data_IF_238238259510
#
_entry.id   IF_238238259510
#
_cell.length_a   1.000
_cell.length_b   1.000
_cell.length_c   1.000
_cell.angle_alpha   90.00
_cell.angle_beta   90.00
_cell.angle_gamma   90.00
#
_symmetry.space_group_name_H-M   'P 1'
#
loop_
_entity.id
_entity.type
_entity.pdbx_description
1 polymer ?
#
# COMPACT_ATOMS: atom_id res chain seq x y z
N UNK A 1 -34.17 -22.17 -3.87
CA UNK A 1 -32.90 -22.14 -3.84
C UNK A 1 -32.45 -23.34 -2.27
N UNK A 2 -31.31 -24.16 -2.52
CA UNK A 2 -30.81 -25.33 -1.68
C UNK A 2 -29.60 -24.41 -0.89
N UNK A 3 -29.20 -24.40 0.27
CA UNK A 3 -28.07 -24.16 1.28
C UNK A 3 -27.71 -25.56 1.55
N UNK A 4 -26.99 -26.01 1.55
CA UNK A 4 -26.32 -27.08 1.85
C UNK A 4 -24.87 -26.93 2.34
N UNK A 5 -24.70 -27.01 4.37
CA UNK A 5 -23.81 -26.96 4.67
C UNK A 5 -23.41 -28.49 5.57
N UNK A 6 -21.99 -29.17 5.17
CA UNK A 6 -21.62 -30.29 5.65
C UNK A 6 -21.50 -29.96 7.15
N UNK A 7 -21.79 -31.33 7.62
CA UNK A 7 -22.50 -30.95 9.39
C UNK A 7 -20.94 -30.71 10.59
N UNK A 8 -19.88 -31.72 9.44
CA UNK A 8 -18.51 -31.84 10.04
C UNK A 8 -18.01 -30.25 9.62
N UNK A 9 -18.68 -29.57 9.04
CA UNK A 9 -17.84 -28.02 9.12
C UNK A 9 -18.46 -27.07 10.09
N UNK A 10 -19.74 -27.65 10.65
CA UNK A 10 -20.34 -26.90 11.23
C UNK A 10 -20.22 -27.22 12.73
N UNK A 11 -19.92 -28.30 12.98
CA UNK A 11 -18.65 -28.77 14.30
C UNK A 11 -17.94 -27.84 14.49
N UNK A 12 -16.70 -27.37 13.41
CA UNK A 12 -15.94 -27.02 13.52
C UNK A 12 -16.25 -25.59 14.54
N UNK A 13 -17.60 -25.58 14.50
CA UNK A 13 -18.01 -23.91 15.05
C UNK A 13 -18.84 -24.06 16.28
N UNK A 14 -18.69 -24.78 17.00
CA UNK A 14 -19.14 -24.64 18.33
C UNK A 14 -20.38 -23.42 18.56
N UNK A 15 -19.94 -22.29 18.15
CA UNK A 15 -20.87 -21.05 18.52
C UNK A 15 -21.51 -20.81 17.27
N UNK A 16 -21.92 -21.08 16.21
CA UNK A 16 -22.38 -21.07 14.41
C UNK A 16 -23.51 -22.01 14.82
N UNK A 17 -24.87 -20.95 15.20
CA UNK A 17 -26.00 -21.62 14.71
C UNK A 17 -27.03 -20.88 13.83
N UNK A 18 -27.57 -22.34 13.08
CA UNK A 18 -28.46 -21.94 12.12
C UNK A 18 -29.61 -22.72 12.34
N UNK A 19 -30.87 -21.68 12.39
CA UNK A 19 -31.79 -21.54 12.51
C UNK A 19 -32.57 -21.52 11.58
N UNK A 20 -33.99 -22.55 11.14
CA UNK A 20 -34.62 -22.04 9.88
C UNK A 20 -36.38 -22.29 10.86
N UNK A 21 -36.87 -21.04 10.35
CA UNK A 21 -38.25 -20.72 10.90
C UNK A 21 -38.88 -20.46 9.46
N UNK A 22 -39.47 -20.89 8.96
CA UNK A 22 -40.92 -20.87 7.96
C UNK A 22 -39.65 -20.95 6.74
N UNK A 23 -39.78 -20.03 5.47
CA UNK A 23 -39.49 -19.78 4.75
C UNK A 23 -37.97 -19.12 5.03
N UNK A 24 -37.63 -18.82 6.16
CA UNK A 24 -36.07 -18.00 6.96
C UNK A 24 -35.48 -18.70 7.25
N UNK A 25 -33.94 -18.83 6.57
CA UNK A 25 -32.83 -18.89 7.27
C UNK A 25 -32.08 -18.27 8.30
N UNK A 26 -31.60 -18.50 8.94
CA UNK A 26 -31.12 -17.99 10.13
C UNK A 26 -29.73 -17.88 10.42
N UNK A 27 -28.33 -17.22 10.55
CA UNK A 27 -27.49 -18.06 10.56
C UNK A 27 -26.61 -17.03 11.63
N UNK A 28 -26.06 -17.07 13.27
CA UNK A 28 -25.69 -16.10 14.09
C UNK A 28 -24.91 -17.09 15.00
N UNK A 29 -24.14 -16.22 15.36
CA UNK A 29 -23.22 -16.53 16.71
C UNK A 29 -23.47 -16.16 18.03
N UNK A 30 -23.26 -17.25 18.93
CA UNK A 30 -23.93 -16.95 20.49
C UNK A 30 -23.58 -16.16 20.98
N UNK A 31 -22.37 -15.06 20.76
CA UNK A 31 -21.71 -13.96 21.06
C UNK A 31 -21.31 -12.73 20.87
N UNK A 32 -21.82 -11.71 21.05
CA UNK A 32 -21.47 -10.46 20.47
C UNK A 32 -22.31 -9.49 19.86
N UNK A 33 -23.32 -8.13 20.69
CA UNK A 33 -23.43 -7.02 19.95
C UNK A 33 -23.00 -6.65 18.89
N UNK A 34 -22.38 -7.66 18.13
CA UNK A 34 -21.63 -6.34 16.93
C UNK A 34 -21.59 -7.02 15.66
N UNK A 35 -21.53 -6.71 14.47
CA UNK A 35 -21.91 -7.24 13.31
C UNK A 35 -20.75 -8.34 12.66
N UNK A 36 -21.18 -9.39 13.18
CA UNK A 36 -19.85 -10.48 13.20
C UNK A 36 -19.83 -10.63 11.37
N UNK A 37 -18.39 -10.14 10.83
CA UNK A 37 -18.66 -10.19 9.50
C UNK A 37 -17.75 -11.59 9.58
N UNK A 38 -18.72 -12.39 8.52
CA UNK A 38 -17.96 -13.94 8.06
C UNK A 38 -16.96 -13.94 7.60
N UNK A 39 -15.52 -14.50 7.98
CA UNK A 39 -14.62 -14.92 7.51
C UNK A 39 -15.13 -16.25 7.04
N UNK A 40 -15.15 -17.26 6.20
CA UNK A 40 -14.77 -17.93 5.99
C UNK A 40 -14.06 -17.82 4.55
N UNK A 41 -12.72 -17.77 4.28
CA UNK A 41 -11.85 -18.78 3.55
C UNK A 41 -11.02 -19.68 4.40
N UNK A 42 -11.29 -21.31 4.05
CA UNK A 42 -10.85 -22.39 4.54
C UNK A 42 -9.05 -22.59 4.42
N UNK A 43 -8.94 -21.64 3.44
CA UNK A 43 -7.26 -21.39 3.10
C UNK A 43 -6.74 -20.07 3.06
N UNK A 44 -6.43 -20.08 4.28
CA UNK A 44 -5.21 -18.77 4.79
C UNK A 44 -3.79 -19.12 4.02
N UNK A 45 -3.04 -18.25 3.41
CA UNK A 45 -3.72 -16.94 3.61
C UNK A 45 -4.16 -16.53 2.62
N UNK A 46 -4.97 -15.20 3.02
CA UNK A 46 -5.66 -14.57 2.50
C UNK A 46 -5.17 -13.58 0.96
N UNK A 47 -5.53 -14.06 -0.13
CA UNK A 47 -5.39 -13.19 -1.16
C UNK A 47 -6.07 -12.11 -1.80
N UNK A 48 -7.45 -11.68 -1.58
CA UNK A 48 -8.37 -10.73 -1.26
C UNK A 48 -8.92 -10.35 -0.66
N UNK A 49 -8.73 -8.57 0.24
CA UNK A 49 -9.29 -8.48 1.38
C UNK A 49 -10.45 -7.69 1.28
N UNK A 50 -10.99 -7.78 0.39
CA UNK A 50 -12.44 -6.74 0.01
C UNK A 50 -13.42 -6.70 0.82
N UNK A 51 -13.51 -8.41 1.31
CA UNK A 51 -14.51 -8.50 2.04
C UNK A 51 -14.46 -8.24 3.63
N UNK A 52 -13.19 -7.83 4.02
CA UNK A 52 -12.61 -6.81 5.07
C UNK A 52 -12.45 -5.70 4.98
N UNK A 53 -13.28 -5.18 6.19
CA UNK A 53 -12.82 -3.71 6.71
C UNK A 53 -11.29 -3.57 6.73
N UNK A 54 -11.00 -1.91 6.82
CA UNK A 54 -9.32 -1.65 7.06
C UNK A 54 -9.41 -1.62 8.46
N UNK A 55 -10.64 -1.19 9.20
CA UNK A 55 -10.23 -1.50 10.86
C UNK A 55 -10.20 -2.84 10.92
N UNK A 56 -11.14 -3.96 10.39
CA UNK A 56 -10.43 -5.25 10.95
C UNK A 56 -8.92 -5.97 10.19
N UNK A 57 -8.43 -5.07 9.38
CA UNK A 57 -7.42 -5.63 9.00
C UNK A 57 -6.28 -4.97 10.02
N UNK A 58 -5.96 -3.78 10.43
CA UNK A 58 -5.40 -3.19 11.30
C UNK A 58 -5.73 -3.93 12.88
N UNK A 59 -6.46 -4.36 12.90
CA UNK A 59 -6.90 -5.02 14.11
C UNK A 59 -6.00 -6.75 14.32
N UNK A 60 -5.76 -7.10 13.17
CA UNK A 60 -5.28 -8.30 12.73
C UNK A 60 -3.86 -8.13 12.51
N UNK A 61 -3.55 -6.93 12.29
CA UNK A 61 -1.80 -6.32 12.16
C UNK A 61 -1.54 -6.12 13.59
N UNK A 62 -1.81 -5.07 14.35
CA UNK A 62 -2.04 -5.10 15.75
C UNK A 62 -1.92 -6.29 16.84
N UNK A 63 -2.21 -7.47 16.44
CA UNK A 63 -2.46 -8.73 17.12
C UNK A 63 -0.91 -9.37 16.33
N UNK A 64 -0.24 -9.00 16.13
CA UNK A 64 0.67 -9.61 15.04
C UNK A 64 0.77 -10.97 14.41
N UNK A 65 -0.52 -10.64 13.65
CA UNK A 65 -1.19 -11.68 12.80
C UNK A 65 -1.36 -12.21 11.43
N UNK A 66 -0.77 -10.38 11.17
CA UNK A 66 -0.79 -10.08 9.61
C UNK A 66 -0.47 -11.28 8.08
N UNK A 67 0.93 -11.66 8.94
CA UNK A 67 1.49 -12.34 8.14
C UNK A 67 0.93 -13.92 7.94
N UNK A 68 0.44 -14.23 8.93
CA UNK A 68 -0.49 -15.54 8.84
C UNK A 68 -2.00 -15.31 8.69
N UNK A 69 -2.83 -14.48 8.60
CA UNK A 69 -3.88 -14.10 7.90
C UNK A 69 -3.76 -13.73 6.06
N UNK A 70 -2.87 -12.73 5.97
CA UNK A 70 -2.66 -12.21 4.93
C UNK A 70 -1.64 -13.00 4.38
N UNK A 71 -1.27 -13.16 2.32
CA UNK A 71 -0.56 -13.62 1.75
C UNK A 71 0.29 -11.96 1.48
N UNK A 72 1.26 -12.15 1.10
CA UNK A 72 2.43 -11.00 0.05
C UNK A 72 1.81 -11.03 -0.97
N UNK A 73 1.06 -9.69 -1.48
CA UNK A 73 0.76 -9.43 -2.72
C UNK A 73 -0.90 -9.42 -2.14
N UNK A 74 -1.37 -9.56 -1.47
CA UNK A 74 -3.10 -9.76 -1.07
C UNK A 74 -3.14 -8.43 -1.20
N UNK A 75 -4.64 -8.42 -1.78
CA UNK A 75 -5.27 -6.75 -2.68
C UNK A 75 -6.19 -6.66 -1.58
N UNK A 76 -6.97 -5.28 -1.76
CA UNK A 76 -7.52 -4.61 -0.94
C UNK A 76 -7.97 -3.16 -1.88
N UNK A 77 -9.55 -3.31 -2.28
CA UNK A 77 -9.74 -1.99 -2.67
C UNK A 77 -10.22 -0.74 -1.61
N UNK A 78 -9.80 0.94 -2.14
CA UNK A 78 -10.12 1.83 -1.38
C UNK A 78 -11.21 2.71 -2.22
N UNK A 79 -12.26 2.76 -1.64
CA UNK A 79 -13.00 3.88 -2.73
C UNK A 79 -12.66 5.14 -1.69
N UNK A 80 -11.98 6.15 -2.52
CA UNK A 80 -11.43 7.56 -2.67
C UNK A 80 -12.73 8.44 -2.18
N UNK A 81 -12.99 9.35 -1.82
CA UNK A 81 -13.69 10.85 -1.39
C UNK A 81 -13.93 11.11 -2.94
N UNK A 82 -12.95 11.35 -3.94
CA UNK A 82 -12.91 11.59 -5.14
C UNK A 82 -13.57 11.05 -6.24
N UNK A 83 -14.18 9.71 -5.84
CA UNK A 83 -14.47 8.87 -6.44
C UNK A 83 -13.57 7.68 -7.07
N UNK A 84 -12.15 8.07 -6.84
CA UNK A 84 -11.22 6.82 -7.41
C UNK A 84 -11.20 6.05 -6.90
N UNK A 85 -11.30 4.48 -7.30
CA UNK A 85 -11.10 3.43 -6.72
C UNK A 85 -9.67 2.80 -6.52
N UNK A 86 -8.80 3.35 -5.50
CA UNK A 86 -7.39 2.57 -5.43
C UNK A 86 -7.64 1.19 -5.17
N UNK A 87 -6.69 0.80 -5.77
CA UNK A 87 -6.20 -0.87 -5.48
C UNK A 87 -4.89 -1.23 -4.73
N UNK A 88 -4.87 -1.86 -3.66
CA UNK A 88 -3.55 -1.48 -3.14
C UNK A 88 -3.42 -3.21 -3.04
N UNK A 89 -2.01 -3.52 -2.54
CA UNK A 89 -1.54 -5.04 -2.27
C UNK A 89 -0.35 -4.92 -1.30
N UNK A 90 -0.40 -6.11 -0.32
CA UNK A 90 0.89 -5.69 0.53
C UNK A 90 1.97 -6.26 -0.20
N UNK A 91 2.69 -5.02 0.25
CA UNK A 91 4.35 -5.08 -0.63
C UNK A 91 5.09 -5.62 0.83
N UNK A 92 4.82 -5.51 1.84
CA UNK A 92 5.84 -6.30 2.92
C UNK A 92 5.00 -6.51 4.42
N UNK A 93 5.89 -6.68 5.41
CA UNK A 93 5.04 -6.78 6.93
C UNK A 93 6.51 -6.39 7.67
N UNK A 94 5.99 -5.80 8.49
CA UNK A 94 7.52 -5.78 9.91
C UNK A 94 8.35 -4.63 9.27
N UNK A 95 8.77 -4.06 8.11
CA UNK A 95 9.27 -3.38 7.62
C UNK A 95 9.81 -2.18 7.98
N UNK A 96 8.51 -1.06 7.97
CA UNK A 96 9.22 0.17 8.14
C UNK A 96 8.97 1.00 9.42
N UNK A 97 9.39 1.44 9.88
CA UNK A 97 9.53 2.13 11.35
C UNK A 97 8.66 3.04 11.38
N UNK A 98 7.97 3.00 12.57
CA UNK A 98 6.49 3.94 12.84
C UNK A 98 7.19 5.62 13.56
N UNK A 99 7.12 6.36 13.06
CA UNK A 99 7.22 7.48 13.21
C UNK A 99 7.31 8.45 14.38
N UNK A 100 6.36 7.51 15.73
CA UNK A 100 6.54 7.14 16.54
C UNK A 100 7.10 7.03 17.71
N UNK A 101 7.99 6.05 17.32
CA UNK A 101 9.12 4.90 17.31
C UNK A 101 8.92 3.89 18.54
N UNK A 102 7.54 3.70 18.45
CA UNK A 102 7.04 2.08 18.81
C UNK A 102 7.10 0.95 17.95
N UNK A 103 8.11 0.86 16.78
CA UNK A 103 8.45 -0.27 16.49
C UNK A 103 8.42 -0.03 15.07
N UNK A 104 7.50 -1.24 14.10
CA UNK A 104 7.41 -1.43 12.89
C UNK A 104 5.87 -1.43 12.84
N UNK A 105 5.41 -1.16 11.39
CA UNK A 105 4.14 -1.07 11.36
C UNK A 105 3.95 -2.56 10.83
N UNK A 106 2.69 -2.74 10.98
CA UNK A 106 2.70 -4.28 10.98
C UNK A 106 2.80 -4.74 9.39
N UNK A 107 2.26 -3.59 8.15
CA UNK A 107 1.73 -4.10 7.39
C UNK A 107 2.52 -2.36 6.18
N UNK A 108 2.89 -2.89 5.38
CA UNK A 108 3.26 -2.15 4.40
C UNK A 108 2.06 -2.33 2.76
N UNK A 109 1.85 -0.98 2.36
CA UNK A 109 1.10 -1.58 1.27
C UNK A 109 1.29 -0.47 -0.40
N UNK A 110 1.55 -0.99 -1.03
CA UNK A 110 1.59 -0.87 -2.14
C UNK A 110 0.15 -0.27 -3.58
N UNK A 111 0.30 0.90 -3.82
CA UNK A 111 -0.62 0.62 -5.35
C UNK A 111 -0.35 0.64 -6.29
N UNK A 112 -1.83 -1.01 -6.58
CA UNK A 112 -1.34 -2.04 -7.98
C UNK A 112 -1.17 -0.77 -9.22
N UNK A 113 -1.58 -0.22 -9.75
CA UNK A 113 -2.07 0.98 -10.47
C UNK A 113 -2.17 2.46 -10.11
N UNK A 114 -1.50 3.18 -11.51
CA UNK A 114 -1.34 4.69 -11.18
C UNK A 114 -2.52 4.97 -10.98
N UNK A 115 -1.84 6.37 -9.67
CA UNK A 115 -3.43 7.36 -9.67
C UNK A 115 -3.55 7.70 -11.14
N UNK A 116 -5.10 8.48 -11.16
CA UNK A 116 -5.66 9.00 -12.28
C UNK A 116 -5.14 10.44 -12.33
N UNK A 117 -4.13 11.22 -11.57
CA UNK A 117 -3.40 12.33 -11.79
C UNK A 117 -2.27 11.86 -11.77
N UNK A 118 -2.04 12.67 -12.86
CA UNK A 118 0.10 13.15 -12.67
C UNK A 118 0.14 13.96 -11.94
N UNK A 119 1.37 14.16 -11.68
CA UNK A 119 1.76 15.21 -10.74
C UNK A 119 3.42 15.20 -11.36
N UNK A 120 3.57 16.71 -10.82
CA UNK A 120 4.85 17.13 -10.84
C UNK A 120 5.89 16.31 -9.87
N UNK A 121 6.94 16.26 -9.42
CA UNK A 121 7.97 15.90 -8.39
C UNK A 121 8.17 17.06 -7.76
N UNK A 122 8.41 18.01 -8.72
CA UNK A 122 8.79 19.82 -8.42
C UNK A 122 8.61 20.67 -9.74
N UNK A 123 7.37 21.44 -10.08
CA UNK A 123 7.04 21.92 -11.49
C UNK A 123 7.62 22.81 -11.28
N UNK A 124 8.65 23.48 -10.47
CA UNK A 124 9.50 24.61 -11.74
C UNK A 124 11.21 24.04 -12.13
N UNK A 125 11.01 22.45 -11.94
CA UNK A 125 12.50 21.75 -12.27
C UNK A 125 13.59 22.16 -11.29
N UNK A 126 13.51 23.51 -10.15
CA UNK A 126 13.94 23.44 -9.43
C UNK A 126 14.98 22.36 -8.75
N UNK A 127 16.74 22.15 -8.33
CA UNK A 127 17.25 21.39 -7.73
C UNK A 127 16.95 21.43 -6.55
N UNK A 128 16.28 19.98 -6.07
CA UNK A 128 15.33 19.74 -4.97
C UNK A 128 15.89 18.42 -4.83
N UNK A 129 15.37 18.24 -3.15
CA UNK A 129 15.02 16.83 -2.96
C UNK A 129 14.04 16.56 -2.06
N UNK A 130 13.53 15.24 -1.58
CA UNK A 130 12.05 14.31 -1.59
C UNK A 130 11.09 15.91 -0.28
N UNK A 131 11.99 16.32 0.48
CA UNK A 131 11.71 17.00 1.70
C UNK A 131 10.71 17.95 0.93
N UNK A 132 11.41 18.69 -0.08
CA UNK A 132 11.00 19.94 -0.76
C UNK A 132 10.15 19.79 -1.58
N UNK A 133 10.08 18.49 -2.47
CA UNK A 133 8.76 18.39 -3.51
C UNK A 133 7.24 19.01 -3.51
N UNK A 134 6.76 19.23 -4.53
CA UNK A 134 5.54 19.48 -4.55
C UNK A 134 4.87 18.12 -4.78
N UNK A 135 5.18 17.29 -5.06
CA UNK A 135 4.95 15.53 -5.30
C UNK A 135 4.62 14.97 -3.61
N UNK A 136 5.49 15.75 -3.03
CA UNK A 136 5.40 15.34 -1.27
C UNK A 136 4.24 16.05 -0.58
N UNK A 137 4.27 16.96 -0.97
CA UNK A 137 3.48 18.20 -0.21
C UNK A 137 1.79 17.24 -0.81
N UNK A 138 1.46 17.08 -2.09
CA UNK A 138 0.16 16.81 -2.50
C UNK A 138 0.14 15.36 -2.05
N UNK A 139 1.04 14.20 -1.64
CA UNK A 139 0.56 12.77 -1.32
C UNK A 139 0.04 13.02 0.02
N UNK A 140 0.79 13.69 1.09
CA UNK A 140 0.52 14.12 2.23
C UNK A 140 -0.96 14.92 2.89
N UNK A 141 -1.29 15.37 1.75
CA UNK A 141 -2.17 16.88 2.03
C UNK A 141 -3.12 15.64 1.09
N UNK A 142 -3.36 16.61 -0.46
CA UNK A 142 -4.76 16.02 -1.21
C UNK A 142 -5.29 15.09 -1.29
N UNK A 143 -4.27 14.13 -1.22
CA UNK A 143 -4.21 13.18 -1.48
C UNK A 143 -4.83 11.78 -0.19
N UNK A 144 -3.83 12.12 0.46
CA UNK A 144 -4.25 11.89 2.05
C UNK A 144 -5.53 12.30 2.70
N UNK A 145 -6.17 13.05 2.29
CA UNK A 145 -7.56 13.92 2.70
C UNK A 145 -8.61 13.12 1.85
N UNK A 146 -8.09 12.95 0.28
CA UNK A 146 -9.23 11.81 -0.20
C UNK A 146 -9.32 10.71 -0.42
N UNK A 147 -8.12 9.68 0.82
CA UNK A 147 -8.89 8.66 1.08
C UNK A 147 -9.55 8.48 1.49
N UNK A 148 -10.49 7.41 1.77
CA UNK A 148 -11.69 6.83 2.70
C UNK A 148 -11.28 7.28 4.21
N UNK A 149 -12.01 7.88 4.92
CA UNK A 149 -12.19 7.60 6.05
C UNK A 149 -11.47 6.27 7.05
N UNK A 150 -12.21 5.03 6.35
CA UNK A 150 -11.71 4.25 6.99
C UNK A 150 -10.66 3.87 6.45
N UNK A 151 -9.94 4.06 5.88
CA UNK A 151 -8.52 3.69 5.28
C UNK A 151 -7.98 4.45 6.23
N UNK A 152 -7.69 6.14 6.08
CA UNK A 152 -6.46 7.07 6.78
C UNK A 152 -7.22 6.85 7.99
N UNK A 153 -8.13 6.26 8.90
CA UNK A 153 -7.93 6.14 10.30
C UNK A 153 -7.30 4.84 11.10
N UNK A 154 -6.65 4.15 9.98
CA UNK A 154 -5.47 3.15 10.19
C UNK A 154 -4.25 3.91 9.68
N UNK A 155 -4.02 4.58 8.56
CA UNK A 155 -2.96 5.14 8.00
C UNK A 155 -2.02 5.35 9.52
N UNK A 156 -0.67 4.86 9.46
CA UNK A 156 0.21 5.53 10.26
C UNK A 156 1.54 6.21 9.78
N UNK A 157 2.20 7.47 10.12
CA UNK A 157 3.20 7.80 9.75
C UNK A 157 4.52 7.10 9.72
N UNK A 158 5.40 6.87 9.06
CA UNK A 158 6.86 6.08 8.83
C UNK A 158 7.60 6.89 8.95
N UNK A 159 9.09 6.60 9.42
CA UNK A 159 10.15 7.22 8.54
C UNK A 159 10.76 6.94 7.26
N UNK A 160 10.83 7.49 6.38
CA UNK A 160 11.52 7.23 4.96
C UNK A 160 12.38 7.71 5.48
N UNK A 161 13.58 6.97 4.48
CA UNK A 161 15.41 7.68 4.30
C UNK A 161 15.33 7.88 2.61
N UNK A 162 15.56 8.95 2.63
CA UNK A 162 15.74 9.48 1.28
C UNK A 162 17.44 10.42 1.59
N UNK A 163 18.01 10.61 0.22
CA UNK A 163 19.38 11.51 -0.11
C UNK A 163 18.99 12.61 0.09
N UNK A 164 19.18 13.59 0.10
CA UNK A 164 19.19 15.27 0.13
C UNK A 164 20.01 15.93 -1.26
N UNK A 165 19.95 17.13 -1.25
CA UNK A 165 20.81 17.29 -2.44
C UNK A 165 22.32 17.08 -2.32
N UNK A 166 23.29 16.70 -1.37
CA UNK A 166 24.39 16.72 -1.18
C UNK A 166 24.36 15.13 -0.95
N UNK A 167 23.59 14.05 -0.91
CA UNK A 167 23.80 12.73 -1.23
C UNK A 167 23.32 12.27 0.44
N UNK A 168 23.45 13.42 1.61
CA UNK A 168 23.33 12.74 3.02
C UNK A 168 22.06 11.98 2.81
N UNK A 169 21.91 10.67 3.09
CA UNK A 169 20.38 10.14 3.87
C UNK A 169 20.27 11.29 5.29
N UNK A 170 18.64 11.67 5.06
CA UNK A 170 17.65 12.10 5.67
C UNK A 170 16.14 11.12 6.07
N UNK A 171 15.76 11.74 7.30
CA UNK A 171 14.45 11.05 7.48
C UNK A 171 13.26 12.03 6.98
N UNK A 172 12.52 11.40 6.79
CA UNK A 172 11.31 12.54 6.50
C UNK A 172 10.03 11.46 7.14
N UNK A 173 9.11 12.19 7.29
CA UNK A 173 8.02 11.30 8.18
C UNK A 173 6.83 11.95 7.59
N UNK A 174 6.05 10.64 7.00
CA UNK A 174 5.34 10.47 5.87
C UNK A 174 4.05 9.44 6.21
N UNK A 175 2.92 9.93 5.87
CA UNK A 175 1.85 9.23 5.70
C UNK A 175 1.40 7.78 4.46
N UNK A 176 1.63 9.06 3.59
CA UNK A 176 2.16 8.78 2.06
C UNK A 176 3.10 9.10 1.40
N UNK A 177 3.41 8.01 0.67
CA UNK A 177 5.31 8.30 0.01
C UNK A 177 5.63 7.85 -1.64
N UNK A 178 6.07 7.76 -2.56
CA UNK A 178 6.93 7.07 -2.97
C UNK A 178 7.86 6.50 -2.47
N UNK A 179 7.71 4.96 -3.69
CA UNK A 179 9.34 4.02 -3.03
C UNK A 179 10.29 5.04 -3.54
N UNK A 180 11.38 4.60 -2.77
CA UNK A 180 13.24 4.91 -3.68
C UNK A 180 13.78 3.86 -4.58
N UNK A 181 14.18 3.99 -5.33
CA UNK A 181 14.97 3.03 -6.21
C UNK A 181 15.63 1.61 -4.98
N UNK A 182 16.31 2.04 -4.38
CA UNK A 182 16.71 1.31 -3.20
C UNK A 182 15.16 0.10 -2.99
N UNK A 183 14.09 0.55 -2.18
CA UNK A 183 13.06 -0.02 -2.01
C UNK A 183 12.23 -0.52 -3.00
N UNK A 184 12.62 -0.58 -4.07
CA UNK A 184 11.82 -0.83 -5.29
C UNK A 184 12.96 -2.18 -5.89
N UNK A 185 14.19 -1.46 -6.27
CA UNK A 185 15.16 -2.59 -7.00
C UNK A 185 15.94 -3.42 -6.41
N UNK A 186 16.28 -2.91 -5.38
CA UNK A 186 16.83 -3.75 -3.75
C UNK A 186 18.72 -3.26 -4.21
N UNK A 187 18.37 -2.23 -5.46
CA UNK A 187 20.22 -1.75 -5.08
C UNK A 187 19.22 -0.43 -6.17
N UNK A 188 20.98 0.92 -6.09
CA UNK A 188 20.74 1.68 -6.56
C UNK A 188 21.04 1.78 -7.94
N UNK A 189 20.66 2.63 -9.21
CA UNK A 189 21.28 2.72 -10.69
C UNK A 189 21.70 4.28 -10.53
N UNK A 190 20.71 5.34 -10.26
CA UNK A 190 20.57 6.55 -10.17
C UNK A 190 20.60 7.48 -9.12
N UNK A 191 20.05 7.07 -8.27
CA UNK A 191 20.19 7.53 -6.63
C UNK A 191 21.24 7.39 -5.88
N UNK A 192 21.40 7.90 -4.35
CA UNK A 192 22.52 7.55 -3.74
C UNK A 192 21.99 6.38 -2.67
N UNK A 193 23.35 5.91 -2.15
CA UNK A 193 22.46 4.18 -1.54
C UNK A 193 22.41 4.89 0.13
N UNK A 194 21.67 3.72 0.37
CA UNK A 194 21.09 4.10 2.10
C UNK A 194 19.62 4.81 2.01
N UNK A 195 18.69 4.38 0.86
CA UNK A 195 17.62 4.58 0.65
C UNK A 195 16.40 3.62 0.82
N UNK A 196 16.27 2.77 2.47
CA UNK A 196 15.65 1.69 2.75
C UNK A 196 16.05 0.75 2.33
N UNK A 197 14.97 -0.26 2.18
CA UNK A 197 15.80 -1.77 2.02
C UNK A 197 14.22 -2.06 1.39
N UNK A 198 15.00 -3.43 0.28
CA UNK A 198 13.63 -3.65 -0.85
C UNK A 198 13.07 -4.43 -0.22
N UNK A 199 11.43 -4.25 -0.40
CA UNK A 199 9.78 -4.54 0.08
C UNK A 199 10.27 -6.12 -1.00
N UNK A 200 9.95 -7.06 0.39
CA UNK A 200 9.69 -8.73 0.14
C UNK A 200 9.09 -8.98 -1.26
N UNK A 201 8.01 -8.31 -1.93
CA UNK A 201 7.36 -8.27 -3.10
C UNK A 201 7.69 -8.40 -4.55
N UNK A 202 8.53 -6.92 -4.34
CA UNK A 202 10.05 -6.89 -5.56
C UNK A 202 10.80 -7.56 -5.86
N UNK A 203 10.52 -8.96 -4.39
CA UNK A 203 11.71 -9.62 -4.47
C UNK A 203 11.64 -10.72 -5.50
N UNK A 204 10.30 -11.07 -5.75
CA UNK A 204 9.41 -12.11 -6.93
C UNK A 204 10.45 -12.26 -7.59
N UNK A 205 10.75 -13.45 -8.26
CA UNK A 205 11.08 -13.96 -9.66
C UNK A 205 9.74 -13.36 -10.78
N UNK A 206 10.64 -12.46 -11.63
CA UNK A 206 9.58 -12.09 -12.77
C UNK A 206 8.59 -11.19 -12.25
N UNK A 207 8.82 -10.03 -11.05
CA UNK A 207 7.88 -9.55 -10.94
C UNK A 207 7.97 -8.41 -11.56
N UNK A 208 6.94 -8.11 -12.46
CA UNK A 208 6.31 -6.89 -13.07
C UNK A 208 6.76 -5.41 -12.36
N UNK A 209 7.94 -4.37 -12.68
CA UNK A 209 8.41 -3.22 -11.76
C UNK A 209 7.24 -1.97 -12.55
N UNK A 210 6.59 -2.20 -14.06
CA UNK A 210 6.23 -1.09 -14.48
C UNK A 210 4.74 -1.17 -13.94
N UNK A 211 3.56 0.36 -14.08
CA UNK A 211 2.54 -0.22 -13.46
C UNK A 211 1.67 0.75 -14.46
N UNK A 212 0.50 0.25 -14.48
CA UNK A 212 -0.93 0.54 -15.63
C UNK A 212 -1.57 1.69 -14.99
N UNK A 213 -1.70 1.95 -16.39
CA UNK A 213 -2.67 3.46 -15.86
C UNK A 213 -4.22 3.51 -15.80
N UNK A 214 -4.79 4.80 -16.12
CA UNK A 214 -6.57 4.33 -16.03
C UNK A 214 -6.83 3.95 -17.33
N UNK A 215 -6.29 3.86 -18.30
CA UNK A 215 -6.46 3.03 -19.47
C UNK A 215 -6.40 1.66 -19.81
N UNK A 216 -5.10 1.19 -18.88
CA UNK A 216 -4.72 0.16 -18.66
C UNK A 216 -3.84 -0.40 -19.69
N UNK A 217 -2.56 0.36 -19.70
CA UNK A 217 -1.69 1.01 -20.50
C UNK A 217 -0.46 0.60 -19.77
N UNK A 218 1.07 0.36 -20.12
CA UNK A 218 1.87 0.68 -19.04
C UNK A 218 2.73 1.99 -18.69
N UNK A 219 2.84 2.82 -18.06
CA UNK A 219 3.21 4.19 -18.10
C UNK A 219 4.20 4.24 -17.19
N UNK A 220 4.97 4.99 -17.02
CA UNK A 220 6.34 5.89 -15.85
C UNK A 220 5.45 5.93 -14.79
N UNK A 221 6.38 5.41 -13.62
CA UNK A 221 5.61 6.02 -12.37
C UNK A 221 7.13 6.79 -11.90
N UNK A 222 6.88 7.56 -10.70
CA UNK A 222 7.82 8.37 -10.25
C UNK A 222 8.43 7.94 -8.82
N UNK A 223 9.75 7.58 -8.81
CA UNK A 223 9.99 7.27 -7.40
C UNK A 223 10.54 8.72 -6.37
N UNK A 224 10.43 8.76 -5.05
CA UNK A 224 10.95 9.97 -4.51
C UNK A 224 12.76 10.47 -4.60
N UNK A 225 13.32 9.39 -5.04
CA UNK A 225 15.01 9.21 -5.12
C UNK A 225 15.05 9.92 -6.12
N UNK A 226 16.23 11.40 -5.50
CA UNK A 226 16.75 12.15 -6.06
C UNK A 226 17.92 11.87 -6.82
N UNK A 227 18.67 12.37 -8.32
CA UNK A 227 19.52 11.41 -9.16
C UNK A 227 20.81 12.20 -8.35
N UNK A 228 21.81 11.23 -7.80
CA UNK A 228 22.89 11.65 -7.05
C UNK A 228 23.65 13.07 -7.62
N UNK A 229 24.03 12.71 -9.11
CA UNK A 229 24.67 13.61 -10.26
C UNK A 229 23.93 14.79 -9.94
N UNK A 230 22.65 14.90 -9.81
CA UNK A 230 22.07 16.53 -10.43
C UNK A 230 20.37 16.20 -9.90
N UNK A 231 20.62 17.46 -8.95
CA UNK A 231 19.07 17.38 -7.85
C UNK A 231 17.89 18.15 -8.77
N UNK A 232 18.21 18.34 -10.01
CA UNK A 232 16.99 18.75 -10.60
C UNK A 232 15.89 17.70 -11.27
N UNK A 233 16.50 16.20 -11.26
CA UNK A 233 16.61 15.23 -12.03
C UNK A 233 15.56 14.09 -11.14
N UNK A 234 14.82 13.08 -10.90
CA UNK A 234 14.54 11.96 -9.55
C UNK A 234 14.60 10.97 -10.18
N UNK A 235 14.45 9.54 -10.11
CA UNK A 235 14.43 8.54 -10.39
C UNK A 235 12.62 8.31 -10.79
N UNK A 236 12.81 7.01 -11.83
CA UNK A 236 11.41 7.11 -12.32
C UNK A 236 11.43 5.44 -12.72
N UNK A 237 10.45 4.94 -12.65
CA UNK A 237 10.39 3.68 -13.59
C UNK A 237 10.32 3.70 -14.76
N UNK A 238 10.66 3.46 -16.29
CA UNK A 238 10.14 3.12 -17.41
C UNK A 238 8.81 2.24 -17.58
N UNK A 239 8.22 2.19 -18.33
CA UNK A 239 6.96 2.07 -18.98
C UNK A 239 7.11 0.18 -19.34
N UNK A 240 8.38 0.03 -19.54
CA UNK A 240 8.88 -1.72 -19.63
C UNK A 240 9.65 -2.08 -17.91
N UNK A 241 9.41 -1.34 -17.22
CA UNK A 241 10.01 -1.43 -15.72
C UNK A 241 11.41 -0.95 -15.18
N UNK A 242 11.78 -0.77 -16.62
CA UNK A 242 13.46 -0.71 -16.06
C UNK A 242 13.34 0.87 -15.09
N UNK A 243 14.87 1.11 -14.14
CA UNK A 243 14.97 2.30 -13.76
C UNK A 243 15.51 3.32 -14.91
N UNK A 244 14.81 4.68 -14.61
CA UNK A 244 15.52 5.87 -14.99
C UNK A 244 15.55 7.14 -14.75
N UNK A 245 15.94 8.68 -15.29
CA UNK A 245 15.83 9.35 -14.28
C UNK A 245 15.00 10.79 -15.28
N UNK A 246 14.44 11.62 -14.72
CA UNK A 246 14.08 12.44 -15.83
C UNK A 246 13.86 14.13 -14.75
N UNK A 247 13.55 15.02 -15.51
CA UNK A 247 13.50 16.40 -15.24
C UNK A 247 12.19 15.94 -13.79
N UNK A 248 12.72 17.04 -12.71
CA UNK A 248 11.28 16.84 -12.12
C UNK A 248 10.16 17.86 -12.09
N UNK A 249 10.15 18.14 -13.27
CA UNK A 249 8.91 19.48 -13.50
C UNK A 249 8.09 18.85 -14.93
N UNK A 250 8.85 17.55 -15.10
CA UNK A 250 7.64 16.67 -15.77
C UNK A 250 6.11 16.12 -15.12
N UNK A 251 5.28 15.93 -15.87
CA UNK A 251 4.28 15.14 -15.00
C UNK A 251 4.40 13.72 -15.80
N UNK A 252 4.11 12.96 -14.59
CA UNK A 252 4.21 11.31 -14.94
C UNK A 252 3.44 11.14 -13.44
N UNK A 253 2.92 9.52 -13.75
CA UNK A 253 2.11 8.88 -13.02
C UNK A 253 2.58 8.29 -11.49
N UNK A 254 1.87 8.13 -10.54
CA UNK A 254 2.33 8.21 -9.25
C UNK A 254 1.68 7.01 -8.57
N UNK A 255 2.21 5.77 -7.72
CA UNK A 255 1.85 4.93 -7.53
C UNK A 255 1.73 4.81 -5.72
N UNK A 256 1.07 5.97 -5.04
CA UNK A 256 1.26 6.24 -3.99
C UNK A 256 0.94 4.48 -2.52
N UNK A 257 2.36 4.91 -1.69
CA UNK A 257 2.16 3.64 -0.44
C UNK A 257 2.06 4.27 0.57
N UNK A 258 1.86 3.49 1.56
CA UNK A 258 1.31 3.56 3.13
C UNK A 258 1.52 2.57 4.09
N UNK A 259 1.74 2.78 5.49
CA UNK A 259 1.91 1.65 6.24
C UNK A 259 0.34 1.84 7.32
N UNK A 260 -0.42 0.52 7.68
CA UNK A 260 -0.69 0.51 8.79
C UNK A 260 -0.50 -0.34 9.96
#
# INVERSE_FOLDING_TARGET
MELRIDQNVLDRFPNLNVTKENDVVTVKFNEGNGNSDFLFPLNFPLHNLDSLSWSKIDEIGRAGKARTFFALGATKKDYMKNGFVAEYQIMDFDHDDLADDSGKAPISWDMVALYKDEIYMKRNSESSCWDECDGRTFLNGEFYDNMSDELRAIVKPVWKLTANKNGEIVKSKDYVWLKSEKELYGRTFYSNDGEGYWYALFMQENFPWFKLNGDNEKDWQWLRSVHAGNSNLFCRVDADGSANITYSGLSIGVAPDFCS
#
